data_IF_881185292925
#
_entry.id   IF_881185292925
#
_cell.length_a   1.000
_cell.length_b   1.000
_cell.length_c   1.000
_cell.angle_alpha   90.00
_cell.angle_beta   90.00
_cell.angle_gamma   90.00
#
_symmetry.space_group_name_H-M   'P 1'
#
loop_
_entity.id
_entity.type
_entity.pdbx_description
1 polymer ?
#
# COMPACT_ATOMS: atom_id res chain seq x y z
N UNK A 1 -6.66 3.36 -35.85
CA UNK A 1 -7.40 2.99 -35.57
C UNK A 1 -7.24 2.60 -34.01
N UNK A 2 -7.22 3.21 -33.14
CA UNK A 2 -6.84 2.72 -31.35
C UNK A 2 -7.60 2.16 -30.65
N UNK A 3 -7.80 1.25 -30.88
CA UNK A 3 -8.70 0.12 -30.10
C UNK A 3 -8.34 -0.49 -28.42
N UNK A 4 -6.70 -0.70 -28.88
CA UNK A 4 -5.95 -0.48 -28.24
C UNK A 4 -5.74 -0.08 -26.95
N UNK A 5 -6.29 1.43 -26.98
CA UNK A 5 -6.41 2.11 -25.55
C UNK A 5 -7.34 2.12 -25.07
N UNK A 6 -8.26 1.28 -24.72
CA UNK A 6 -9.31 0.86 -23.85
C UNK A 6 -8.47 0.27 -23.12
N UNK A 7 -8.02 1.00 -22.10
CA UNK A 7 -7.54 -0.35 -21.15
C UNK A 7 -8.96 0.18 -19.77
N UNK A 8 -9.80 -1.10 -20.05
CA UNK A 8 -10.90 -1.54 -19.64
C UNK A 8 -10.81 -1.65 -17.88
N UNK A 9 -11.03 -0.28 -17.22
CA UNK A 9 -11.15 -0.69 -15.95
C UNK A 9 -11.91 -1.87 -15.62
N UNK A 10 -10.91 -3.13 -14.83
CA UNK A 10 -11.01 -4.38 -14.71
C UNK A 10 -11.85 -4.30 -12.66
N UNK A 11 -13.40 -4.32 -12.54
CA UNK A 11 -13.79 -4.22 -11.15
C UNK A 11 -13.56 -5.48 -10.45
N UNK A 12 -12.64 -5.51 -9.59
CA UNK A 12 -12.09 -7.15 -8.45
C UNK A 12 -13.04 -8.05 -8.19
N UNK A 13 -14.46 -7.08 -8.69
CA UNK A 13 -15.41 -7.61 -7.94
C UNK A 13 -16.36 -8.42 -9.01
N UNK A 14 -16.12 -8.40 -10.61
CA UNK A 14 -16.80 -8.65 -11.41
C UNK A 14 -15.62 -8.73 -12.59
N UNK A 15 -14.98 -9.79 -12.05
CA UNK A 15 -13.68 -10.76 -13.16
C UNK A 15 -14.52 -11.30 -14.10
N UNK A 16 -13.96 -11.16 -15.24
CA UNK A 16 -14.68 -12.23 -16.39
C UNK A 16 -13.71 -13.88 -15.75
N UNK A 17 -14.68 -14.92 -15.92
CA UNK A 17 -14.36 -15.91 -15.35
C UNK A 17 -13.27 -16.40 -15.57
N UNK A 18 -12.61 -16.02 -17.27
CA UNK A 18 -11.40 -16.57 -18.06
C UNK A 18 -10.44 -15.89 -17.61
N UNK A 19 -10.26 -14.60 -16.27
CA UNK A 19 -9.61 -13.60 -15.86
C UNK A 19 -9.52 -14.10 -14.32
N UNK A 20 -10.63 -14.73 -14.13
CA UNK A 20 -10.45 -14.91 -12.62
C UNK A 20 -9.98 -16.71 -12.48
N UNK A 21 -9.66 -17.46 -13.42
CA UNK A 21 -9.25 -18.56 -13.62
C UNK A 21 -7.78 -18.57 -12.82
N UNK A 22 -7.34 -19.71 -11.84
CA UNK A 22 -6.12 -19.67 -11.52
C UNK A 22 -5.47 -20.38 -12.34
N UNK A 23 -4.07 -20.09 -12.68
CA UNK A 23 -3.28 -20.80 -13.35
C UNK A 23 -2.74 -21.98 -12.78
N UNK A 24 -2.40 -22.12 -11.96
CA UNK A 24 -2.14 -23.44 -11.04
C UNK A 24 -2.92 -23.57 -9.58
N UNK A 25 -3.29 -24.67 -9.72
CA UNK A 25 -4.41 -25.43 -8.81
C UNK A 25 -4.24 -26.58 -8.15
N UNK A 26 -2.89 -26.73 -7.32
CA UNK A 26 -2.82 -27.86 -6.41
C UNK A 26 -3.17 -27.56 -4.98
N UNK A 27 -2.90 -28.72 -4.24
CA UNK A 27 -3.65 -28.68 -2.81
C UNK A 27 -2.86 -27.68 -2.41
N UNK A 28 -1.50 -27.55 -2.57
CA UNK A 28 -0.53 -26.30 -1.45
C UNK A 28 -0.11 -25.28 -2.32
N UNK A 29 -0.69 -25.02 -3.33
CA UNK A 29 -0.21 -24.17 -4.55
C UNK A 29 -1.19 -23.71 -5.38
N UNK A 30 -1.68 -22.00 -5.35
CA UNK A 30 -2.49 -21.67 -6.07
C UNK A 30 -2.27 -20.69 -7.20
N UNK A 31 -2.23 -20.71 -7.82
CA UNK A 31 -2.02 -18.77 -8.70
C UNK A 31 -2.70 -18.25 -9.25
N UNK A 32 -3.10 -17.58 -9.72
CA UNK A 32 -4.35 -16.43 -10.17
C UNK A 32 -4.97 -14.95 -9.75
N UNK A 33 -5.36 -14.66 -10.64
CA UNK A 33 -5.96 -12.97 -10.23
C UNK A 33 -4.89 -12.19 -9.53
N UNK A 34 -3.69 -12.44 -10.21
CA UNK A 34 -2.56 -11.80 -9.31
C UNK A 34 -1.87 -12.06 -8.21
N UNK A 35 -1.98 -13.36 -7.28
CA UNK A 35 -1.74 -13.28 -6.46
C UNK A 35 -0.95 -14.88 -6.29
N UNK A 36 -0.06 -15.48 -5.84
CA UNK A 36 0.04 -16.65 -5.08
C UNK A 36 0.02 -17.18 -4.08
N UNK A 37 -0.67 -18.04 -3.91
CA UNK A 37 -1.26 -18.68 -2.34
C UNK A 37 -0.31 -20.34 -1.53
N UNK A 38 0.10 -20.39 -0.97
CA UNK A 38 1.43 -21.04 -0.79
C UNK A 38 1.09 -21.32 0.45
N UNK A 39 1.07 -23.07 0.89
CA UNK A 39 0.65 -23.57 1.99
C UNK A 39 2.14 -24.32 2.61
N UNK A 40 2.60 -23.61 3.65
CA UNK A 40 3.92 -23.78 4.08
C UNK A 40 3.67 -24.41 4.98
N UNK A 41 4.84 -25.25 6.22
CA UNK A 41 4.66 -25.31 7.00
C UNK A 41 5.09 -24.47 7.88
N UNK A 42 4.02 -24.52 9.62
CA UNK A 42 5.10 -23.20 9.99
C UNK A 42 6.28 -23.56 10.54
N UNK A 43 7.32 -22.43 11.25
CA UNK A 43 8.62 -22.57 11.53
C UNK A 43 8.66 -23.43 12.85
N UNK A 44 7.80 -23.36 13.92
CA UNK A 44 8.00 -24.63 14.96
C UNK A 44 7.47 -25.97 14.23
N UNK A 45 7.13 -26.24 13.27
CA UNK A 45 7.18 -27.66 12.81
C UNK A 45 5.52 -27.74 13.31
N UNK A 46 5.34 -27.46 14.25
CA UNK A 46 3.79 -27.89 14.59
C UNK A 46 2.20 -27.40 14.11
N UNK A 47 2.40 -27.41 12.52
CA UNK A 47 1.04 -26.79 11.99
C UNK A 47 1.63 -26.17 10.75
N UNK A 48 0.38 -25.45 10.10
CA UNK A 48 0.60 -25.54 8.51
C UNK A 48 0.18 -23.62 8.55
N UNK A 49 0.80 -23.02 7.75
CA UNK A 49 0.68 -21.81 7.39
C UNK A 49 0.23 -21.62 6.05
N UNK A 50 -0.31 -20.56 5.04
CA UNK A 50 -0.64 -20.01 4.29
C UNK A 50 0.08 -18.55 3.86
N UNK A 51 0.90 -18.81 3.31
CA UNK A 51 1.25 -17.58 2.66
C UNK A 51 0.99 -16.94 1.30
N UNK A 52 0.26 -15.66 1.08
CA UNK A 52 -0.06 -14.86 -0.04
C UNK A 52 0.66 -13.25 -0.38
N UNK A 53 1.18 -14.09 -1.71
CA UNK A 53 2.13 -13.42 -2.26
C UNK A 53 1.65 -12.70 -3.68
N UNK A 54 1.65 -11.25 -3.12
CA UNK A 54 1.39 -10.87 -4.86
C UNK A 54 2.50 -11.05 -5.90
N UNK A 55 1.71 -11.25 -7.36
CA UNK A 55 2.93 -11.21 -8.19
C UNK A 55 3.94 -9.77 -8.61
N UNK A 56 4.75 -10.23 -8.50
CA UNK A 56 5.82 -8.89 -8.56
C UNK A 56 6.57 -9.16 -7.54
N UNK A 57 6.20 -9.18 -6.47
CA UNK A 57 6.80 -8.93 -4.93
C UNK A 57 7.47 -10.02 -4.44
N UNK A 58 8.38 -10.00 -3.70
CA UNK A 58 9.40 -10.97 -3.25
C UNK A 58 9.03 -11.42 -1.86
N UNK A 59 8.16 -10.75 -1.24
CA UNK A 59 7.66 -11.09 -0.08
C UNK A 59 6.10 -11.49 0.11
N UNK A 60 5.82 -12.16 1.15
CA UNK A 60 4.43 -12.33 1.47
C UNK A 60 3.26 -11.36 1.47
N UNK A 61 2.83 -11.16 1.03
CA UNK A 61 1.92 -9.57 1.84
C UNK A 61 0.79 -10.32 3.49
N UNK A 62 0.65 -11.56 3.35
CA UNK A 62 0.25 -11.95 4.41
C UNK A 62 0.62 -13.44 4.62
N UNK A 63 1.09 -13.40 5.36
CA UNK A 63 1.30 -14.93 6.62
C UNK A 63 0.24 -15.30 7.60
N UNK A 64 -0.50 -16.17 7.32
CA UNK A 64 -1.38 -17.00 8.52
C UNK A 64 -1.38 -18.53 8.40
N UNK A 65 -2.21 -18.66 9.51
CA UNK A 65 -2.35 -20.01 10.61
C UNK A 65 -3.21 -20.32 9.02
N UNK A 66 -3.28 -21.80 9.01
CA UNK A 66 -3.91 -22.58 8.21
C UNK A 66 -4.27 -24.05 8.62
N UNK A 67 -5.38 -24.75 8.38
CA UNK A 67 -6.02 -25.43 9.34
C UNK A 67 -5.59 -26.29 8.41
N UNK A 68 -5.53 -27.77 9.68
CA UNK A 68 -5.75 -29.30 8.95
C UNK A 68 -5.88 -29.64 8.26
N UNK A 69 -6.60 -30.82 7.45
CA UNK A 69 -6.99 -31.32 6.62
C UNK A 69 -7.98 -32.45 7.71
N UNK A 70 -8.57 -33.52 7.29
CA UNK A 70 -9.34 -34.62 7.72
C UNK A 70 -7.65 -35.52 7.98
N UNK A 71 -7.11 -35.80 7.33
CA UNK A 71 -5.97 -36.45 7.86
C UNK A 71 -4.78 -35.53 8.62
N UNK A 72 -4.41 -35.63 9.80
CA UNK A 72 -3.55 -34.92 10.85
C UNK A 72 -2.30 -34.35 10.67
N UNK A 73 -1.83 -35.51 8.91
CA UNK A 73 -0.63 -34.82 9.04
C UNK A 73 -0.36 -34.10 7.66
N UNK A 74 -1.73 -33.47 7.23
CA UNK A 74 -1.56 -33.09 5.79
C UNK A 74 -2.50 -31.97 6.31
N UNK A 75 -2.17 -30.39 5.62
CA UNK A 75 -2.99 -29.36 5.67
C UNK A 75 -4.38 -29.29 4.70
N UNK A 76 -5.34 -28.66 4.99
CA UNK A 76 -6.43 -28.54 4.35
C UNK A 76 -5.56 -28.22 2.78
N UNK A 77 -6.25 -29.20 1.50
CA UNK A 77 -6.44 -29.00 0.85
C UNK A 77 -7.09 -27.25 0.01
N UNK A 78 -5.83 -25.88 -0.44
CA UNK A 78 -6.48 -24.99 -1.56
C UNK A 78 -7.84 -25.57 -2.49
N UNK A 79 -8.86 -24.85 -2.26
CA UNK A 79 -9.62 -24.81 -3.18
C UNK A 79 -10.49 -23.58 -3.95
N UNK A 80 -11.15 -23.30 -4.82
CA UNK A 80 -11.36 -22.36 -5.59
C UNK A 80 -11.96 -21.54 -4.40
N UNK A 81 -13.09 -22.00 -3.30
CA UNK A 81 -13.44 -21.06 -2.10
C UNK A 81 -12.24 -20.24 -1.25
N UNK A 82 -11.60 -21.26 -1.12
CA UNK A 82 -10.28 -20.92 -0.02
C UNK A 82 -9.71 -19.83 -0.80
N UNK A 83 -8.72 -20.36 -1.53
CA UNK A 83 -8.08 -18.91 -2.55
C UNK A 83 -8.75 -17.99 -2.21
N UNK A 84 -10.15 -17.82 -2.86
CA UNK A 84 -10.90 -16.51 -3.58
C UNK A 84 -11.02 -15.73 -1.87
N UNK A 85 -11.07 -16.63 -0.55
CA UNK A 85 -11.46 -16.20 -0.11
C UNK A 85 -9.97 -14.88 0.79
N UNK A 86 -8.61 -16.06 0.48
CA UNK A 86 -7.52 -15.42 0.80
C UNK A 86 -6.92 -14.27 0.11
N UNK A 87 -7.35 -14.27 -1.70
CA UNK A 87 -7.30 -13.59 -2.41
C UNK A 87 -7.42 -12.07 -1.54
N UNK A 88 -8.93 -12.10 -1.49
CA UNK A 88 -9.30 -10.87 -0.81
C UNK A 88 -9.15 -10.31 0.65
N UNK A 89 -8.50 -11.29 1.38
CA UNK A 89 -7.95 -11.12 3.16
C UNK A 89 -6.70 -9.70 2.48
N UNK A 90 -5.87 -10.82 1.44
CA UNK A 90 -4.56 -10.28 1.55
C UNK A 90 -5.11 -9.18 0.76
N UNK A 91 -5.84 -9.07 -0.48
CA UNK A 91 -5.98 -7.07 -0.84
C UNK A 91 -6.08 -6.03 0.13
N UNK A 92 -7.16 -6.83 1.07
CA UNK A 92 -7.55 -5.33 2.39
C UNK A 92 -6.25 -5.30 3.50
N UNK A 93 -5.46 -6.45 3.46
CA UNK A 93 -4.28 -6.51 4.27
C UNK A 93 -3.15 -5.38 3.49
N UNK A 94 -2.81 -5.45 2.38
CA UNK A 94 -1.79 -4.80 0.96
C UNK A 94 -2.64 -3.15 1.29
N UNK A 95 -3.66 -2.97 1.39
CA UNK A 95 -4.54 -1.93 1.32
C UNK A 95 -4.19 -1.01 2.34
N UNK A 96 -4.67 -1.73 3.45
CA UNK A 96 -4.24 -0.77 5.09
C UNK A 96 -2.73 -0.53 4.75
N UNK A 97 -2.11 -1.24 4.49
CA UNK A 97 -0.31 -0.99 4.56
C UNK A 97 -0.51 0.22 3.81
N UNK A 98 -0.83 0.16 2.50
CA UNK A 98 -0.57 1.31 1.97
C UNK A 98 -1.29 2.77 2.09
N UNK A 99 -2.66 2.49 2.99
CA UNK A 99 -3.17 3.49 3.91
C UNK A 99 -2.28 3.90 4.94
N UNK A 100 -1.54 3.16 5.84
CA UNK A 100 -0.77 3.62 6.82
C UNK A 100 0.57 4.18 6.38
N UNK A 101 1.28 3.24 5.10
CA UNK A 101 2.34 4.12 4.65
C UNK A 101 2.00 5.29 4.08
N UNK A 102 0.97 5.49 3.31
CA UNK A 102 0.71 6.81 2.84
C UNK A 102 0.64 7.95 4.17
N UNK A 103 -0.55 7.47 5.45
CA UNK A 103 -0.34 8.07 6.30
C UNK A 103 1.08 8.91 7.27
N UNK A 104 2.34 8.02 6.70
CA UNK A 104 3.04 8.43 7.51
C UNK A 104 3.89 9.13 6.42
N UNK A 105 3.59 8.66 5.39
CA UNK A 105 4.48 9.80 4.46
C UNK A 105 4.23 11.04 3.78
N UNK A 106 3.02 11.27 4.48
CA UNK A 106 2.07 12.57 3.91
C UNK A 106 1.48 13.10 5.33
N UNK A 107 1.72 14.24 5.69
CA UNK A 107 1.66 15.05 7.07
C UNK A 107 0.74 16.97 6.10
N UNK A 108 0.35 16.72 6.88
CA UNK A 108 -0.36 18.83 6.64
C UNK A 108 -0.93 18.96 7.75
N UNK A 109 -0.78 20.67 8.07
CA UNK A 109 -1.42 21.60 8.70
C UNK A 109 -1.66 22.91 8.36
N UNK A 110 -2.85 23.25 8.97
CA UNK A 110 -3.29 24.71 8.63
C UNK A 110 -2.87 25.49 9.51
N UNK A 111 -2.40 26.53 8.78
CA UNK A 111 -1.76 27.42 9.70
C UNK A 111 -2.91 29.17 9.25
N UNK A 112 -2.63 29.82 10.12
CA UNK A 112 -3.50 31.34 10.02
C UNK A 112 -2.43 32.32 9.92
N UNK A 113 -2.00 33.32 8.65
CA UNK A 113 -0.76 34.54 8.94
C UNK A 113 -1.60 35.41 8.25
N UNK A 114 -1.40 36.92 8.88
CA UNK A 114 -2.21 37.67 8.42
C UNK A 114 -3.48 37.81 7.90
N UNK A 115 -4.52 36.79 8.62
CA UNK A 115 -5.90 36.38 8.24
C UNK A 115 -5.92 35.59 7.30
N UNK A 116 -4.86 34.96 6.45
CA UNK A 116 -5.05 33.94 5.49
C UNK A 116 -4.62 32.42 5.93
N UNK A 117 -5.36 31.50 5.52
CA UNK A 117 -5.54 30.35 5.93
C UNK A 117 -4.12 29.71 4.72
N UNK A 118 -3.23 29.34 5.46
CA UNK A 118 -2.57 28.29 4.69
C UNK A 118 -2.17 27.18 4.90
N UNK A 119 -2.52 26.03 4.01
CA UNK A 119 -2.45 24.68 4.22
C UNK A 119 -0.71 24.15 4.11
N UNK A 120 -0.32 23.69 4.95
CA UNK A 120 1.16 23.33 4.58
C UNK A 120 1.37 21.38 4.54
N UNK A 121 2.05 21.34 3.27
CA UNK A 121 1.77 19.39 3.55
C UNK A 121 3.17 19.18 3.36
N UNK A 122 3.88 18.13 4.14
CA UNK A 122 4.97 17.38 3.90
C UNK A 122 4.47 16.46 3.28
N UNK A 123 5.04 16.05 1.94
CA UNK A 123 4.78 14.60 1.14
C UNK A 123 6.54 13.77 1.42
N UNK A 124 6.73 13.14 2.12
CA UNK A 124 8.40 12.51 2.25
C UNK A 124 8.22 11.65 1.01
N UNK A 125 9.34 11.58 0.24
CA UNK A 125 9.36 10.04 -0.40
C UNK A 125 10.74 9.36 0.02
N UNK A 126 10.63 7.90 -0.14
CA UNK A 126 11.40 7.20 0.45
C UNK A 126 12.28 7.17 -0.79
N UNK A 127 13.66 7.13 -0.61
CA UNK A 127 14.57 6.81 -1.57
C UNK A 127 15.51 5.78 -1.33
N UNK A 128 16.19 4.91 -1.30
CA UNK A 128 17.11 3.64 -0.84
C UNK A 128 18.20 4.50 -0.58
N UNK A 129 18.29 5.60 -1.08
CA UNK A 129 20.21 6.22 -1.13
C UNK A 129 19.86 7.84 -0.59
N UNK A 130 18.82 8.31 -1.15
CA UNK A 130 18.91 9.64 -0.79
C UNK A 130 17.35 10.18 -0.27
N UNK A 131 16.95 9.77 0.88
CA UNK A 131 15.70 9.75 1.22
C UNK A 131 15.18 11.66 1.77
N UNK A 132 14.44 12.19 0.74
CA UNK A 132 13.76 13.45 0.93
C UNK A 132 12.47 13.45 1.28
N UNK A 133 12.43 15.14 1.86
CA UNK A 133 10.63 15.69 1.75
C UNK A 133 10.31 16.60 0.23
N UNK A 134 9.28 16.78 0.21
CA UNK A 134 8.25 17.92 -0.44
C UNK A 134 7.95 19.09 0.54
N UNK A 135 8.16 20.20 0.72
CA UNK A 135 7.47 20.86 1.96
C UNK A 135 6.32 21.76 0.93
N UNK A 136 5.30 21.60 0.88
CA UNK A 136 4.40 22.72 0.17
C UNK A 136 3.52 23.27 0.72
N UNK A 137 3.46 24.59 0.10
CA UNK A 137 1.93 25.75 0.57
C UNK A 137 1.39 25.87 -0.15
N UNK A 138 -0.10 25.63 -0.08
CA UNK A 138 -1.58 25.82 -0.66
C UNK A 138 -2.06 26.94 0.07
N UNK A 139 -2.69 27.94 -0.79
CA UNK A 139 -3.81 28.56 -0.51
C UNK A 139 -4.91 27.54 -0.10
N UNK A 140 -5.80 28.88 0.13
CA UNK A 140 -7.61 28.63 -0.04
C UNK A 140 -8.14 27.98 -1.51
N UNK A 141 -8.26 28.42 -2.53
CA UNK A 141 -7.98 28.14 -3.74
C UNK A 141 -7.33 27.37 -4.14
N UNK A 142 -6.39 26.27 -3.42
CA UNK A 142 -6.02 24.94 -4.15
C UNK A 142 -4.48 25.25 -5.11
N UNK A 143 -4.14 26.75 -4.62
CA UNK A 143 -3.34 26.72 -5.50
C UNK A 143 -1.55 26.44 -4.58
N UNK A 144 -0.76 26.27 -5.55
CA UNK A 144 0.46 26.36 -4.76
C UNK A 144 1.31 27.45 -4.63
N UNK A 145 1.26 27.76 -3.30
CA UNK A 145 2.27 28.73 -3.20
C UNK A 145 3.61 28.85 -3.55
N UNK A 146 4.43 27.80 -2.56
CA UNK A 146 5.19 27.44 -2.85
C UNK A 146 5.88 26.13 -2.92
N UNK A 147 6.82 25.40 -3.03
CA UNK A 147 7.55 24.03 -2.61
C UNK A 147 9.43 24.15 -2.66
N UNK A 148 9.73 23.50 -1.37
CA UNK A 148 10.61 23.32 -1.38
C UNK A 148 11.18 21.62 -0.85
N UNK A 149 12.53 21.41 -1.20
CA UNK A 149 12.79 19.84 -0.94
C UNK A 149 13.29 20.24 0.72
N UNK A 150 12.84 19.12 1.69
CA UNK A 150 13.50 19.29 2.71
C UNK A 150 14.54 18.08 3.52
N UNK A 151 14.98 17.73 4.17
CA UNK A 151 15.38 16.39 4.97
C UNK A 151 13.84 15.41 5.46
N UNK A 152 14.31 14.25 4.72
CA UNK A 152 12.74 13.28 5.13
C UNK A 152 12.48 13.27 6.61
N UNK A 153 13.22 14.06 7.64
CA UNK A 153 13.02 13.77 9.24
C UNK A 153 12.38 14.77 9.55
N UNK A 154 12.43 15.95 8.11
CA UNK A 154 11.49 17.16 8.74
C UNK A 154 10.93 17.37 9.68
N UNK A 155 10.35 17.96 11.03
CA UNK A 155 9.09 17.81 11.32
C UNK A 155 8.65 18.76 10.93
N UNK A 156 7.03 18.71 10.73
CA UNK A 156 5.74 19.48 9.90
C UNK A 156 4.65 19.80 11.15
N UNK A 157 5.16 20.58 12.13
CA UNK A 157 4.52 21.19 13.34
C UNK A 157 3.68 22.28 12.43
N UNK A 158 2.24 23.14 13.70
CA UNK A 158 2.00 24.33 12.64
C UNK A 158 3.47 25.53 13.58
N UNK A 159 3.95 25.46 14.32
CA UNK A 159 5.23 26.16 14.29
C UNK A 159 5.90 26.43 13.26
N UNK A 160 6.41 24.99 13.11
CA UNK A 160 7.51 25.17 12.17
C UNK A 160 7.06 25.62 10.88
N UNK A 161 5.73 24.96 10.27
CA UNK A 161 4.74 25.87 8.87
C UNK A 161 5.20 27.27 8.75
N UNK A 162 4.50 28.41 10.53
CA UNK A 162 4.91 29.18 10.92
C UNK A 162 6.10 30.05 10.20
N UNK A 163 7.00 29.75 10.58
CA UNK A 163 8.05 29.70 10.57
C UNK A 163 8.79 30.11 9.04
N UNK A 164 8.24 28.50 8.33
CA UNK A 164 8.81 28.45 7.08
C UNK A 164 7.64 29.40 6.09
N UNK A 165 6.65 29.93 6.20
CA UNK A 165 5.93 30.96 5.64
C UNK A 165 6.34 32.29 5.62
N UNK A 166 6.73 32.92 7.46
CA UNK A 166 7.02 34.01 7.60
C UNK A 166 8.66 34.39 6.91
N UNK A 167 9.44 33.16 6.49
CA UNK A 167 10.82 33.12 6.24
C UNK A 167 10.80 33.32 4.78
N UNK A 168 9.60 33.66 4.44
CA UNK A 168 9.21 33.72 2.67
C UNK A 168 10.26 32.44 1.97
N UNK A 169 9.25 31.01 2.81
CA UNK A 169 9.72 29.77 1.77
C UNK A 169 10.93 29.19 1.46
N UNK A 170 11.47 29.76 2.31
CA UNK A 170 13.47 29.55 1.73
C UNK A 170 13.51 27.73 2.83
N UNK A 171 14.14 27.34 1.94
CA UNK A 171 14.05 25.69 2.55
C UNK A 171 14.62 25.63 4.17
N UNK A 172 14.15 24.67 4.66
CA UNK A 172 14.93 24.96 5.88
C UNK A 172 16.10 24.10 6.30
N UNK A 173 16.65 24.78 7.59
CA UNK A 173 17.97 24.19 7.34
C UNK A 173 18.18 22.94 8.34
#
# INVERSE_FOLDING_TARGET
MTEQDQQQYIDPDNLPEDEGKALVQEPRLWQGNGWTAKVIKNEDDEGWAVAMIKDGEPEPALVGPWTMGRDKKNPKPLDTAAFHTLVKTASEVLRRHEQQLHALLHKSTVVSISGKEIKVTLDIVPDDDHPYALLTAIDLAGEKMAQVRTAANYKLTPSSAVDWVENGFRKPA
#
